data_IF_238982640721
#
_entry.id   IF_238982640721
#
_cell.length_a   1.000
_cell.length_b   1.000
_cell.length_c   1.000
_cell.angle_alpha   90.00
_cell.angle_beta   90.00
_cell.angle_gamma   90.00
#
_symmetry.space_group_name_H-M   'P 1'
#
loop_
_entity.id
_entity.type
_entity.pdbx_description
1 polymer ?
#
# COMPACT_ATOMS: atom_id res chain seq x y z
N UNK A 1 -47.65 -4.74 6.40
CA UNK A 1 -46.86 -4.80 7.60
C UNK A 1 -45.36 -5.24 7.02
N UNK A 2 -45.17 -6.38 5.90
CA UNK A 2 -43.41 -6.83 5.53
C UNK A 2 -43.59 -6.16 4.67
N UNK A 3 -44.46 -5.06 3.60
CA UNK A 3 -43.47 -4.24 2.47
C UNK A 3 -43.10 -3.18 3.39
N UNK A 4 -43.07 -2.76 4.44
CA UNK A 4 -42.87 -1.48 5.15
C UNK A 4 -41.44 -1.82 6.23
N UNK A 5 -41.09 -3.16 6.31
CA UNK A 5 -40.26 -3.31 7.01
C UNK A 5 -39.08 -3.72 5.87
N UNK A 6 -39.29 -4.47 4.69
CA UNK A 6 -38.36 -4.44 3.31
C UNK A 6 -38.15 -2.82 3.09
N UNK A 7 -38.87 -1.85 3.48
CA UNK A 7 -38.66 -0.33 2.65
C UNK A 7 -37.27 -0.14 3.30
N UNK A 8 -37.67 -0.49 4.78
CA UNK A 8 -36.85 0.35 5.88
C UNK A 8 -35.38 -0.26 6.45
N UNK A 9 -35.75 -1.19 5.82
CA UNK A 9 -33.89 -2.25 5.66
C UNK A 9 -33.09 -1.70 4.52
N UNK A 10 -34.08 -1.00 3.29
CA UNK A 10 -33.19 -0.61 1.79
C UNK A 10 -32.91 0.45 2.59
N UNK A 11 -33.74 1.36 3.19
CA UNK A 11 -33.35 2.84 3.98
C UNK A 11 -32.05 2.99 4.44
N UNK A 12 -31.96 2.34 5.37
CA UNK A 12 -30.68 2.04 6.38
C UNK A 12 -29.31 1.77 5.84
N UNK A 13 -29.30 0.40 4.74
CA UNK A 13 -28.21 -0.19 3.74
C UNK A 13 -27.72 1.35 3.28
N UNK A 14 -28.33 1.73 2.63
CA UNK A 14 -28.09 2.84 1.74
C UNK A 14 -27.64 4.15 2.37
N UNK A 15 -28.09 4.46 3.31
CA UNK A 15 -27.83 5.27 4.65
C UNK A 15 -26.11 5.08 4.99
N UNK A 16 -26.08 3.63 5.70
CA UNK A 16 -24.74 3.02 5.98
C UNK A 16 -23.41 2.69 4.46
N UNK A 17 -23.69 2.87 3.44
CA UNK A 17 -22.93 3.25 2.53
C UNK A 17 -22.61 4.23 2.46
N UNK A 18 -23.45 5.32 2.38
CA UNK A 18 -23.17 6.41 2.10
C UNK A 18 -22.26 7.07 3.27
N UNK A 19 -22.43 6.71 4.30
CA UNK A 19 -21.35 6.98 5.98
C UNK A 19 -20.07 7.18 5.54
N UNK A 20 -19.94 4.95 4.88
CA UNK A 20 -18.41 4.54 5.17
C UNK A 20 -17.83 5.46 4.07
N UNK A 21 -18.16 5.94 2.44
CA UNK A 21 -17.86 6.10 1.57
C UNK A 21 -17.36 7.66 2.20
N UNK A 22 -18.05 8.67 2.94
CA UNK A 22 -17.40 9.80 3.26
C UNK A 22 -15.98 10.00 3.89
N UNK A 23 -16.44 9.25 5.03
CA UNK A 23 -15.44 9.09 6.25
C UNK A 23 -14.04 8.57 5.49
N UNK A 24 -13.82 7.71 4.45
CA UNK A 24 -12.75 7.19 3.93
C UNK A 24 -12.33 8.18 2.56
N UNK A 25 -13.23 8.33 2.07
CA UNK A 25 -12.86 10.10 1.60
C UNK A 25 -11.95 10.48 2.34
N UNK A 26 -12.66 11.28 2.97
CA UNK A 26 -11.80 12.24 3.71
C UNK A 26 -10.84 12.13 4.28
N UNK A 27 -10.66 11.00 4.79
CA UNK A 27 -8.94 9.89 5.36
C UNK A 27 -8.00 10.55 3.56
N UNK A 28 -8.24 9.88 2.64
CA UNK A 28 -7.36 9.82 0.98
C UNK A 28 -7.72 11.26 1.23
N UNK A 29 -8.01 12.22 1.48
CA UNK A 29 -7.74 13.65 1.11
C UNK A 29 -7.11 14.44 2.07
N UNK A 30 -7.22 13.81 3.19
CA UNK A 30 -6.16 14.84 4.23
C UNK A 30 -5.12 14.58 3.96
N UNK A 31 -4.61 13.09 3.57
CA UNK A 31 -2.85 12.54 3.72
C UNK A 31 -2.31 12.81 1.90
N UNK A 32 -3.38 13.27 1.49
CA UNK A 32 -2.86 12.93 -0.22
C UNK A 32 -1.78 13.72 -0.63
N UNK A 33 -1.28 14.48 -0.28
CA UNK A 33 -0.16 15.38 -0.58
C UNK A 33 1.13 15.01 0.09
N UNK A 34 0.73 14.35 0.94
CA UNK A 34 1.78 13.58 2.16
C UNK A 34 2.14 12.10 1.13
N UNK A 35 1.66 11.52 0.43
CA UNK A 35 1.62 10.15 -0.30
C UNK A 35 1.78 9.97 -1.98
N UNK A 36 1.36 11.73 -1.98
CA UNK A 36 1.91 11.76 -3.86
C UNK A 36 3.56 12.18 -3.73
N UNK A 37 3.86 13.16 -2.22
CA UNK A 37 5.00 13.16 -2.26
C UNK A 37 6.47 11.98 -2.42
N UNK A 38 5.49 11.11 -1.23
CA UNK A 38 6.60 9.49 -1.08
C UNK A 38 6.55 8.74 -2.46
N UNK A 39 5.48 8.92 -3.51
CA UNK A 39 5.54 8.51 -4.39
C UNK A 39 6.83 8.83 -5.82
N UNK A 40 6.57 10.18 -5.34
CA UNK A 40 7.72 10.82 -6.24
C UNK A 40 8.50 11.02 -6.18
N UNK A 41 9.03 11.03 -4.38
CA UNK A 41 10.23 10.29 -4.04
C UNK A 41 10.94 9.09 -4.11
N UNK A 42 9.77 7.99 -4.33
CA UNK A 42 9.92 6.56 -4.95
C UNK A 42 10.50 6.50 -6.14
N UNK A 43 9.82 7.26 -6.89
CA UNK A 43 10.49 7.69 -8.35
C UNK A 43 11.87 8.05 -8.93
N UNK A 44 12.02 9.36 -8.11
CA UNK A 44 12.74 9.73 -7.87
C UNK A 44 14.12 8.95 -7.57
N UNK A 45 14.53 8.17 -6.41
CA UNK A 45 15.39 7.12 -5.79
C UNK A 45 15.93 5.80 -7.06
N UNK A 46 14.37 5.67 -7.96
CA UNK A 46 14.36 4.66 -8.51
C UNK A 46 15.41 3.58 -8.42
N UNK A 47 15.55 2.72 -7.51
CA UNK A 47 16.45 1.27 -6.59
C UNK A 47 15.46 0.26 -6.97
N UNK A 48 16.62 -0.48 -7.63
CA UNK A 48 16.36 -1.60 -8.07
C UNK A 48 16.51 -2.69 -6.81
N UNK A 49 15.58 -3.98 -7.20
CA UNK A 49 15.32 -4.80 -6.20
C UNK A 49 16.40 -5.63 -5.59
N UNK A 50 16.18 -5.60 -3.81
CA UNK A 50 16.85 -5.82 -3.16
C UNK A 50 18.00 -4.66 -2.71
N UNK A 51 17.99 -3.44 -3.51
CA UNK A 51 18.30 -2.61 -2.93
C UNK A 51 17.74 -0.84 -2.95
N UNK A 52 16.26 -1.69 -2.65
CA UNK A 52 15.33 -0.56 -2.04
C UNK A 52 15.31 0.44 -0.64
N UNK A 53 16.60 0.08 -0.52
CA UNK A 53 16.60 0.81 1.33
C UNK A 53 16.29 1.77 1.30
N UNK A 54 16.19 3.13 0.73
CA UNK A 54 15.49 4.66 0.76
C UNK A 54 14.46 4.61 0.68
N UNK A 55 13.91 3.45 -0.37
CA UNK A 55 12.44 3.47 -0.48
C UNK A 55 11.07 2.83 0.79
N UNK A 56 12.31 1.64 0.80
CA UNK A 56 11.71 1.00 2.10
C UNK A 56 11.64 1.24 3.20
N UNK A 57 12.44 2.33 3.63
CA UNK A 57 12.82 3.19 4.58
C UNK A 57 12.04 4.50 4.69
N UNK A 58 11.43 5.07 3.53
CA UNK A 58 10.64 6.59 3.44
C UNK A 58 8.90 5.74 4.10
N UNK A 59 8.72 4.90 3.28
CA UNK A 59 7.35 4.13 3.32
C UNK A 59 7.18 3.37 4.93
N UNK A 60 8.08 2.78 5.64
CA UNK A 60 8.44 2.22 6.91
C UNK A 60 8.43 3.58 8.23
N UNK A 61 8.75 4.93 7.73
CA UNK A 61 9.04 5.97 8.43
C UNK A 61 7.38 6.52 8.59
N UNK A 62 6.86 6.80 7.18
CA UNK A 62 5.35 6.84 7.17
C UNK A 62 4.44 6.20 7.42
N UNK A 63 4.30 5.09 7.58
CA UNK A 63 3.30 3.56 8.39
C UNK A 63 3.59 3.88 9.89
N UNK A 64 5.52 4.39 10.46
CA UNK A 64 5.67 4.50 11.97
C UNK A 64 5.05 6.12 12.07
N UNK A 65 4.74 7.02 11.82
CA UNK A 65 4.86 8.15 11.80
C UNK A 65 2.86 8.20 11.91
N UNK A 66 2.01 7.24 11.63
CA UNK A 66 0.96 7.10 11.39
C UNK A 66 0.49 5.92 12.61
N UNK A 67 1.60 5.38 13.32
CA UNK A 67 1.21 4.86 14.07
C UNK A 67 1.09 2.90 14.19
N UNK A 68 1.73 2.70 12.81
CA UNK A 68 1.71 1.41 12.44
C UNK A 68 2.98 0.46 13.54
N UNK A 69 3.12 -0.43 13.39
CA UNK A 69 4.08 -1.38 14.58
C UNK A 69 4.97 -1.97 13.41
N UNK A 70 6.37 -1.35 13.18
CA UNK A 70 6.93 -1.69 11.83
C UNK A 70 7.93 -2.98 12.25
N UNK A 71 7.79 -4.20 11.69
CA UNK A 71 8.49 -5.15 11.64
C UNK A 71 9.81 -5.29 9.93
N UNK A 72 10.84 -4.65 10.63
CA UNK A 72 11.84 -4.97 9.21
C UNK A 72 12.93 -6.46 9.19
N UNK A 73 13.31 -6.01 8.15
CA UNK A 73 14.48 -7.23 7.64
C UNK A 73 14.17 -8.41 7.23
N UNK A 74 12.31 -8.63 7.18
CA UNK A 74 11.14 -10.01 7.25
C UNK A 74 11.82 -10.92 6.49
N UNK A 75 12.22 -12.33 5.99
CA UNK A 75 12.43 -13.14 5.22
C UNK A 75 13.95 -13.22 5.18
N UNK A 76 14.16 -12.20 5.65
CA UNK A 76 15.89 -11.90 6.06
C UNK A 76 16.19 -11.06 4.42
N UNK A 77 15.04 -10.15 3.89
CA UNK A 77 15.38 -9.60 3.05
C UNK A 77 15.56 -8.09 3.83
N UNK A 78 16.64 -7.25 4.05
CA UNK A 78 16.92 -5.96 4.67
C UNK A 78 15.89 -4.80 4.27
N UNK A 79 15.24 -5.38 2.98
CA UNK A 79 14.57 -4.34 2.69
C UNK A 79 12.85 -4.39 2.82
N UNK A 80 12.36 -5.73 2.80
CA UNK A 80 10.92 -5.82 3.32
C UNK A 80 10.82 -5.99 4.36
N UNK A 81 9.28 -5.32 4.65
CA UNK A 81 9.13 -5.06 5.98
C UNK A 81 6.96 -5.54 6.16
N UNK A 82 7.22 -5.54 7.20
CA UNK A 82 5.54 -5.23 7.71
C UNK A 82 5.38 -4.57 8.52
N UNK A 83 3.97 -3.26 7.96
CA UNK A 83 3.49 -2.47 9.12
C UNK A 83 2.45 -2.81 9.26
N UNK A 84 1.92 -2.78 10.97
CA UNK A 84 1.06 -3.68 11.42
C UNK A 84 0.46 -2.58 12.25
N UNK A 85 -1.40 -2.75 12.13
CA UNK A 85 -1.92 -1.79 13.03
C UNK A 85 -3.55 -2.33 13.38
N UNK A 86 -3.90 -2.21 14.79
CA UNK A 86 -5.11 -2.48 14.99
C UNK A 86 -4.86 -4.46 15.96
N UNK A 87 -5.58 -5.02 16.06
CA UNK A 87 -5.98 -6.68 16.88
C UNK A 87 -6.97 -7.02 16.62
N UNK A 88 -6.71 -8.40 16.66
CA UNK A 88 -7.95 -9.33 16.02
C UNK A 88 -8.35 -9.44 14.89
N UNK A 89 -9.49 -10.24 14.51
CA UNK A 89 -10.27 -10.63 13.17
C UNK A 89 -11.02 -9.47 12.54
N UNK A 90 -10.99 -9.63 11.27
CA UNK A 90 -10.12 -10.38 10.09
C UNK A 90 -8.54 -9.32 10.35
N UNK A 91 -7.61 -10.60 9.88
CA UNK A 91 -6.37 -9.94 9.50
C UNK A 91 -6.64 -9.51 8.27
N UNK A 92 -6.15 -8.49 7.63
CA UNK A 92 -6.49 -7.88 6.10
C UNK A 92 -4.98 -7.85 5.43
N UNK A 93 -4.33 -7.94 4.87
CA UNK A 93 -2.62 -8.40 4.60
C UNK A 93 -3.26 -7.32 2.93
N UNK A 94 -2.43 -6.18 2.99
CA UNK A 94 -2.28 -5.16 1.58
C UNK A 94 -0.89 -4.90 0.74
N UNK A 95 -0.70 -5.55 0.28
CA UNK A 95 0.11 -5.58 -0.93
C UNK A 95 1.34 -4.58 -1.15
N UNK A 96 2.71 -3.73 -1.10
CA UNK A 96 2.89 -2.94 -1.85
C UNK A 96 4.50 -3.31 -2.16
N UNK A 97 4.75 -2.95 -3.44
CA UNK A 97 5.69 -2.81 -4.15
C UNK A 97 6.60 -1.74 -4.37
N UNK A 98 7.78 -1.64 -4.56
CA UNK A 98 8.50 -0.33 -4.89
C UNK A 98 9.82 -0.20 -5.29
N UNK A 99 10.07 -1.47 -6.20
CA UNK A 99 11.41 -1.81 -7.05
C UNK A 99 11.48 -1.37 -8.50
N UNK A 100 12.03 -0.48 -8.91
CA UNK A 100 12.22 0.17 -10.38
C UNK A 100 13.16 -1.04 -11.51
N UNK A 101 12.78 -0.87 -12.24
CA UNK A 101 13.44 -1.78 -13.61
C UNK A 101 14.66 -1.21 -14.00
N UNK A 102 15.69 -1.97 -14.23
CA UNK A 102 17.07 -1.59 -14.64
C UNK A 102 16.70 -0.91 -15.81
N UNK A 103 17.72 -0.04 -16.53
CA UNK A 103 18.02 0.82 -17.81
C UNK A 103 16.62 1.37 -18.40
N UNK A 104 15.64 1.33 -17.30
CA UNK A 104 14.02 2.17 -18.04
C UNK A 104 13.83 3.48 -17.30
N UNK A 105 15.09 4.45 -17.33
CA UNK A 105 15.00 5.48 -16.68
C UNK A 105 14.34 6.45 -17.82
N UNK A 106 13.58 7.26 -17.59
CA UNK A 106 12.59 7.89 -18.54
C UNK A 106 11.98 9.53 -17.56
N UNK A 107 11.85 10.27 -18.39
CA UNK A 107 11.25 11.12 -18.03
C UNK A 107 9.96 11.88 -17.78
N UNK A 108 9.11 12.85 -16.85
CA UNK A 108 8.22 12.96 -17.25
C UNK A 108 7.72 13.63 -18.13
N UNK A 109 7.29 12.89 -19.32
CA UNK A 109 7.48 13.42 -20.92
C UNK A 109 6.84 12.26 -21.29
N UNK A 110 5.77 12.75 -22.17
CA UNK A 110 5.24 11.68 -23.35
C UNK A 110 6.12 11.13 -24.45
N UNK A 111 7.41 11.48 -24.52
CA UNK A 111 8.58 11.14 -25.54
C UNK A 111 9.59 10.20 -24.57
N UNK A 112 10.19 9.11 -25.64
CA UNK A 112 11.32 9.09 -25.12
C UNK A 112 12.55 9.33 -24.74
N UNK A 113 12.44 9.93 -23.40
CA UNK A 113 13.50 10.63 -23.04
C UNK A 113 13.97 10.60 -21.81
N UNK A 114 15.28 10.18 -21.81
CA UNK A 114 15.99 9.75 -20.45
C UNK A 114 15.98 10.89 -19.77
N UNK A 115 15.86 10.25 -18.23
CA UNK A 115 15.82 11.19 -17.04
C UNK A 115 16.81 11.23 -16.02
N UNK A 116 17.92 11.99 -16.26
CA UNK A 116 18.93 12.32 -15.50
C UNK A 116 20.04 10.95 -15.77
N UNK A 117 21.21 10.31 -15.19
CA UNK A 117 21.83 9.90 -15.42
C UNK A 117 21.91 8.65 -15.15
N UNK A 118 20.51 8.39 -13.95
CA UNK A 118 20.33 7.72 -13.38
C UNK A 118 19.60 6.15 -14.86
N UNK A 119 20.02 5.36 -14.39
CA UNK A 119 19.79 4.32 -15.74
C UNK A 119 18.20 3.70 -15.12
N UNK A 120 17.83 3.14 -13.75
CA UNK A 120 16.68 2.72 -13.27
C UNK A 120 15.31 3.36 -13.47
N UNK A 121 14.43 2.78 -13.57
CA UNK A 121 13.33 3.76 -13.75
C UNK A 121 11.96 2.68 -13.28
N UNK A 122 10.70 3.49 -13.21
CA UNK A 122 9.37 2.88 -12.48
C UNK A 122 8.47 2.71 -13.74
N UNK A 123 9.51 1.68 -14.64
CA UNK A 123 8.02 1.49 -15.66
C UNK A 123 7.20 0.77 -15.63
N UNK A 124 6.96 0.11 -14.79
CA UNK A 124 5.49 -1.02 -13.66
C UNK A 124 5.17 0.07 -13.13
N UNK A 125 5.27 1.20 -13.14
CA UNK A 125 4.65 1.85 -11.62
C UNK A 125 4.68 1.45 -10.33
N UNK A 126 5.53 0.70 -9.73
CA UNK A 126 5.60 0.40 -8.15
C UNK A 126 6.04 1.31 -7.25
N UNK A 127 7.01 2.59 -7.89
CA UNK A 127 6.73 3.82 -6.85
C UNK A 127 4.83 4.24 -6.23
N UNK A 128 3.85 4.18 -7.64
CA UNK A 128 2.49 4.69 -7.20
C UNK A 128 1.98 3.32 -6.59
N UNK A 129 2.18 2.17 -6.28
CA UNK A 129 1.92 0.78 -6.06
C UNK A 129 1.98 0.61 -4.65
N UNK A 130 3.58 0.86 -4.48
CA UNK A 130 3.70 0.82 -3.16
C UNK A 130 3.18 2.16 -1.68
N UNK A 131 3.15 3.60 -2.20
CA UNK A 131 2.74 4.42 -1.57
C UNK A 131 1.07 4.63 -1.55
N UNK A 132 0.71 4.20 -3.01
CA UNK A 132 -1.27 4.15 -2.53
C UNK A 132 -1.56 3.16 -1.72
N UNK A 133 -0.82 1.97 -1.82
CA UNK A 133 -1.25 0.39 -0.96
C UNK A 133 -1.01 1.25 0.65
N UNK A 134 0.11 2.04 0.77
CA UNK A 134 0.29 1.94 2.06
C UNK A 134 -0.14 3.51 2.60
N UNK A 135 -0.68 4.29 1.68
CA UNK A 135 -2.17 5.32 1.67
C UNK A 135 -3.16 4.75 2.55
N UNK A 136 -3.47 3.30 1.31
CA UNK A 136 -4.81 2.77 1.30
C UNK A 136 -4.68 2.28 2.79
N UNK A 137 -3.44 1.46 3.37
CA UNK A 137 -3.92 1.12 4.73
C UNK A 137 -4.07 2.18 6.10
N UNK A 138 -3.49 3.31 5.87
CA UNK A 138 -3.65 4.46 7.07
C UNK A 138 -5.01 4.83 6.71
N UNK A 139 -5.41 4.71 5.25
CA UNK A 139 -7.16 5.27 5.32
C UNK A 139 -7.71 4.31 6.02
N UNK A 140 -7.82 2.77 5.73
CA UNK A 140 -8.86 1.78 6.22
C UNK A 140 -7.93 2.22 8.14
N UNK A 141 -7.14 2.03 8.83
CA UNK A 141 -6.75 2.54 9.92
C UNK A 141 -7.79 3.75 10.59
N UNK A 142 -7.65 4.88 10.18
CA UNK A 142 -8.70 6.08 10.56
C UNK A 142 -10.27 5.27 10.40
N UNK A 143 -10.43 4.94 9.43
CA UNK A 143 -11.69 4.28 9.33
C UNK A 143 -12.00 3.76 10.30
N UNK A 144 -11.47 2.57 10.71
CA UNK A 144 -11.50 1.27 12.14
C UNK A 144 -11.30 2.12 13.06
N UNK A 145 -10.95 3.24 13.38
CA UNK A 145 -10.86 3.84 14.49
C UNK A 145 -12.02 4.77 14.39
N UNK A 146 -12.39 5.40 13.36
CA UNK A 146 -13.30 6.64 13.65
C UNK A 146 -14.92 6.03 13.94
N UNK A 147 -15.15 4.41 13.47
CA UNK A 147 -15.85 3.98 13.50
C UNK A 147 -15.88 2.39 14.82
N UNK A 148 -15.11 2.52 15.29
CA UNK A 148 -14.56 1.58 16.23
C UNK A 148 -14.82 0.39 16.51
N UNK A 149 -14.13 0.02 14.73
CA UNK A 149 -14.43 -1.33 14.67
C UNK A 149 -13.30 -1.88 14.64
N UNK A 150 -13.25 -3.41 14.82
CA UNK A 150 -11.91 -3.88 15.53
C UNK A 150 -11.60 -5.00 13.97
N UNK A 151 -10.41 -5.22 14.21
CA UNK A 151 -9.23 -5.52 12.67
C UNK A 151 -8.27 -5.29 12.94
N UNK A 152 -7.25 -6.33 11.78
CA UNK A 152 -5.61 -5.98 11.72
C UNK A 152 -5.75 -5.58 10.70
N UNK A 153 -4.85 -4.37 10.30
CA UNK A 153 -4.49 -4.06 8.75
C UNK A 153 -2.92 -4.13 8.90
N UNK A 154 -2.33 -4.76 8.05
CA UNK A 154 -0.89 -5.31 8.08
C UNK A 154 -0.56 -4.80 6.44
N UNK A 155 0.04 -3.49 6.21
CA UNK A 155 1.06 -3.52 4.68
C UNK A 155 2.24 -4.24 5.16
N UNK A 156 2.56 -5.34 4.31
CA UNK A 156 3.45 -5.53 3.41
C UNK A 156 4.19 -5.32 2.45
N UNK A 157 5.59 -4.56 2.65
CA UNK A 157 6.34 -3.95 2.16
C UNK A 157 7.07 -5.19 1.12
N UNK A 158 7.09 -5.27 0.12
CA UNK A 158 7.55 -6.33 -0.97
C UNK A 158 8.87 -6.24 -1.86
N UNK A 159 9.23 -6.40 -1.56
CA UNK A 159 10.60 -5.78 -2.54
C UNK A 159 10.90 -6.39 -3.67
N UNK A 160 11.66 -6.36 -4.84
CA UNK A 160 12.32 -6.82 -5.72
C UNK A 160 11.22 -7.98 -6.71
N UNK A 161 10.06 -7.58 -6.87
CA UNK A 161 9.28 -7.90 -7.94
C UNK A 161 9.57 -7.77 -8.94
N UNK A 162 10.44 -7.51 -9.94
CA UNK A 162 11.35 -7.16 -11.64
C UNK A 162 11.91 -8.18 -11.43
N UNK A 163 12.50 -9.40 -11.16
CA UNK A 163 13.44 -10.15 -11.51
C UNK A 163 14.31 -11.52 -10.06
N UNK A 164 13.43 -10.56 -8.57
CA UNK A 164 13.98 -11.03 -7.41
C UNK A 164 13.31 -11.76 -6.61
N UNK A 165 11.50 -11.67 -6.75
CA UNK A 165 10.72 -12.95 -6.38
C UNK A 165 10.63 -12.59 -5.02
N UNK A 166 10.86 -11.39 -4.08
CA UNK A 166 10.99 -11.06 -2.98
C UNK A 166 9.84 -11.81 -2.12
N UNK A 167 8.46 -11.74 -2.64
CA UNK A 167 7.22 -12.33 -2.07
C UNK A 167 7.35 -13.91 -2.14
N UNK A 168 8.23 -14.61 -2.93
CA UNK A 168 8.09 -16.13 -2.56
C UNK A 168 8.97 -16.10 -1.02
N UNK A 169 10.14 -15.66 -1.03
CA UNK A 169 10.63 -15.68 0.10
C UNK A 169 9.82 -15.13 1.35
N UNK A 170 8.85 -14.57 1.01
CA UNK A 170 8.31 -13.66 2.22
C UNK A 170 7.15 -15.21 2.61
N UNK A 171 6.48 -15.80 1.54
CA UNK A 171 5.63 -16.75 1.49
C UNK A 171 6.59 -18.09 2.26
N UNK A 172 7.55 -18.47 1.93
CA UNK A 172 8.26 -19.65 2.39
C UNK A 172 7.92 -19.14 3.74
N UNK A 173 8.65 -18.11 4.45
CA UNK A 173 8.62 -18.12 5.95
C UNK A 173 7.30 -17.58 6.72
N UNK A 174 6.41 -17.90 6.23
CA UNK A 174 5.43 -17.68 6.28
C UNK A 174 4.33 -16.76 6.83
N UNK A 175 5.19 -16.21 6.17
CA UNK A 175 4.33 -14.13 7.09
C UNK A 175 3.20 -13.99 6.39
N UNK A 176 2.32 -15.03 5.63
CA UNK A 176 0.75 -14.88 5.24
C UNK A 176 -0.05 -16.15 5.62
N UNK A 177 0.51 -16.50 6.46
CA UNK A 177 -0.11 -17.46 7.35
C UNK A 177 -1.02 -17.39 8.02
N UNK A 178 -1.32 -16.54 8.93
CA UNK A 178 -2.50 -16.15 9.72
C UNK A 178 -3.00 -14.76 9.25
N UNK A 179 -3.33 -14.45 7.77
CA UNK A 179 -4.13 -13.88 7.34
C UNK A 179 -4.99 -14.12 6.39
N UNK A 180 -6.62 -13.43 6.80
CA UNK A 180 -7.86 -13.86 6.34
C UNK A 180 -8.01 -13.25 4.49
N UNK A 181 -7.29 -12.59 4.54
CA UNK A 181 -7.90 -11.74 3.16
C UNK A 181 -6.13 -11.24 2.71
N UNK A 182 -5.90 -10.96 1.99
CA UNK A 182 -4.41 -10.30 1.12
C UNK A 182 -5.44 -9.40 -0.40
N UNK A 183 -4.87 -8.11 -0.05
CA UNK A 183 -5.52 -7.47 -1.41
C UNK A 183 -3.66 -7.26 -2.25
N UNK A 184 -4.28 -7.20 -3.48
CA UNK A 184 -3.50 -6.59 -4.35
C UNK A 184 -3.50 -6.27 -5.65
N UNK A 185 -3.03 -4.57 -5.78
CA UNK A 185 -3.46 -4.46 -6.90
C UNK A 185 -2.33 -3.83 -8.19
N UNK A 186 -2.57 -3.71 -9.41
CA UNK A 186 -1.34 -2.92 -10.16
C UNK A 186 -1.58 -1.89 -11.07
N UNK A 187 -1.01 -0.73 -11.06
CA UNK A 187 -0.66 0.44 -12.31
C UNK A 187 -0.93 -0.38 -13.45
N UNK A 188 -1.48 0.10 -14.08
CA UNK A 188 -1.78 -0.08 -15.50
C UNK A 188 -1.87 0.76 -16.75
N UNK A 189 -1.06 0.73 -17.77
CA UNK A 189 -1.52 1.79 -18.93
C UNK A 189 -3.30 2.09 -19.41
N UNK A 190 -3.60 2.51 -20.02
CA UNK A 190 -5.01 2.54 -20.84
C UNK A 190 -4.83 2.25 -22.38
#
# INVERSE_FOLDING_TARGET
>A
MKKLILTLILFFSLNAFAVISSDLDSSIDEHQELFENIAMKIWDMAEVGYQEYESSKLLQESLLDHGFKIQNNVANIPTAFIAEYGTGFPVIGILGEFDALPGMAQSASPYKEKYKENEAGHACGHHLFGSGSAWASVAIKDWLIANNIKGTIRFYGTPAEEGGSGKVYMAREGLFSDVDIVLHWHPGSQ
#
